data_IF_782042445648
#
_entry.id   IF_782042445648
#
_cell.length_a   1.000
_cell.length_b   1.000
_cell.length_c   1.000
_cell.angle_alpha   90.00
_cell.angle_beta   90.00
_cell.angle_gamma   90.00
#
_symmetry.space_group_name_H-M   'P 1'
#
loop_
_entity.id
_entity.type
_entity.pdbx_description
1 polymer ?
#
# COMPACT_ATOMS: atom_id res chain seq x y z
N UNK A 1 5.02 -14.18 -17.74
CA UNK A 1 4.56 -15.16 -16.16
C UNK A 1 3.50 -14.38 -15.71
N UNK A 2 2.57 -15.16 -14.95
CA UNK A 2 1.40 -14.92 -14.17
C UNK A 2 1.33 -13.45 -13.86
N UNK A 3 1.01 -12.36 -13.12
CA UNK A 3 1.35 -11.56 -12.39
C UNK A 3 0.84 -11.98 -11.03
N UNK A 4 1.49 -11.69 -10.02
CA UNK A 4 1.59 -11.85 -8.48
C UNK A 4 0.36 -10.44 -7.38
N UNK A 5 -0.57 -10.05 -7.10
CA UNK A 5 -1.12 -9.29 -6.73
C UNK A 5 -1.44 -9.64 -5.03
N UNK A 6 -1.07 -8.59 -4.05
CA UNK A 6 -1.24 -8.65 -2.62
C UNK A 6 -2.20 -7.50 -2.68
N UNK A 7 -3.58 -7.97 -2.07
CA UNK A 7 -4.33 -7.32 -1.71
C UNK A 7 -4.78 -7.37 0.10
N UNK A 8 -4.66 -6.19 1.05
CA UNK A 8 -4.32 -6.75 2.17
C UNK A 8 -5.15 -4.92 2.60
N UNK A 9 -6.47 -5.67 3.15
CA UNK A 9 -7.66 -4.40 3.65
C UNK A 9 -7.87 -5.02 5.07
N UNK A 10 -8.54 -3.32 5.61
CA UNK A 10 -8.81 -3.65 6.83
C UNK A 10 -7.92 -4.42 8.08
N UNK A 11 -6.19 -3.80 7.83
CA UNK A 11 -5.43 -4.21 8.77
C UNK A 11 -5.19 -3.34 9.96
N UNK A 12 -5.03 -3.89 11.12
CA UNK A 12 -4.37 -2.70 12.14
C UNK A 12 -3.01 -3.30 12.66
N UNK A 13 -2.86 -4.44 12.40
CA UNK A 13 -1.34 -4.98 12.18
C UNK A 13 -1.10 -6.14 11.09
N UNK A 14 0.45 -6.02 10.79
CA UNK A 14 0.92 -7.12 9.83
C UNK A 14 1.26 -8.20 10.47
N UNK A 15 0.52 -10.04 10.54
CA UNK A 15 1.40 -10.71 11.47
C UNK A 15 2.39 -11.50 10.91
N UNK A 16 3.62 -11.71 11.70
CA UNK A 16 4.65 -12.21 11.07
C UNK A 16 4.09 -13.63 10.38
N UNK A 17 3.64 -14.56 10.34
CA UNK A 17 3.29 -15.20 9.73
C UNK A 17 2.72 -15.20 8.53
N UNK A 18 1.90 -14.37 8.68
CA UNK A 18 1.38 -13.79 7.09
C UNK A 18 2.02 -13.12 6.27
N UNK A 19 3.23 -12.55 6.68
CA UNK A 19 4.29 -11.45 5.90
C UNK A 19 4.97 -12.60 5.70
N UNK A 20 6.00 -13.59 6.34
CA UNK A 20 6.40 -14.96 5.61
C UNK A 20 6.18 -15.57 4.54
N UNK A 21 4.58 -15.74 4.78
CA UNK A 21 3.80 -16.33 4.04
C UNK A 21 4.45 -15.72 2.76
N UNK A 22 3.69 -14.32 2.52
CA UNK A 22 4.14 -13.35 1.46
C UNK A 22 5.32 -13.47 1.02
N UNK A 23 6.11 -13.23 1.60
CA UNK A 23 7.57 -13.20 1.22
C UNK A 23 8.36 -14.41 0.76
N UNK A 24 8.03 -15.17 1.48
CA UNK A 24 8.40 -16.93 1.31
C UNK A 24 8.46 -18.19 0.31
N UNK A 25 6.28 -17.82 0.27
CA UNK A 25 5.88 -19.03 -0.18
C UNK A 25 5.00 -18.54 -1.26
N UNK A 26 4.90 -17.66 -1.63
CA UNK A 26 4.25 -16.67 -2.80
C UNK A 26 5.34 -16.19 -3.68
N UNK A 27 5.25 -16.22 -5.35
CA UNK A 27 5.91 -15.39 -6.06
C UNK A 27 5.86 -14.20 -5.56
N UNK A 28 7.34 -13.40 -6.18
CA UNK A 28 7.34 -12.02 -5.68
C UNK A 28 6.16 -11.18 -6.14
N UNK A 29 5.39 -10.48 -5.28
CA UNK A 29 4.60 -9.24 -5.71
C UNK A 29 4.84 -8.28 -6.27
N UNK A 30 4.16 -8.32 -7.72
CA UNK A 30 4.18 -7.11 -8.55
C UNK A 30 3.59 -5.76 -8.29
N UNK A 31 2.23 -6.24 -7.55
CA UNK A 31 1.64 -5.34 -7.22
C UNK A 31 0.49 -5.57 -5.62
N UNK A 32 1.10 -4.70 -4.91
CA UNK A 32 0.66 -4.40 -3.51
C UNK A 32 -0.70 -3.60 -3.70
N UNK A 33 -1.97 -3.73 -2.47
CA UNK A 33 -3.06 -3.07 -2.08
C UNK A 33 -3.26 -2.85 -1.04
N UNK A 34 -3.00 -1.77 -0.99
CA UNK A 34 -2.98 -1.66 1.34
C UNK A 34 -4.12 -0.65 1.63
N UNK A 35 -4.59 -1.02 2.51
CA UNK A 35 -5.75 0.58 3.38
C UNK A 35 -4.83 1.13 4.13
N UNK A 36 -5.05 2.66 3.82
CA UNK A 36 -4.28 3.57 4.98
C UNK A 36 -5.82 4.83 5.37
N UNK A 37 -6.32 4.32 6.62
CA UNK A 37 -7.48 5.17 7.31
C UNK A 37 -6.83 6.85 7.23
N UNK A 38 -6.40 6.80 8.15
CA UNK A 38 -5.31 8.14 8.61
C UNK A 38 -3.95 8.25 8.22
N UNK A 39 -3.93 9.88 8.17
CA UNK A 39 -2.05 9.87 7.80
C UNK A 39 -1.25 9.93 9.28
N UNK A 40 -1.64 10.53 10.13
CA UNK A 40 -0.96 10.29 11.46
C UNK A 40 -0.89 9.73 12.90
N UNK A 41 -2.23 8.72 12.89
CA UNK A 41 -2.67 7.72 14.27
C UNK A 41 -2.76 6.88 13.89
N UNK A 42 -2.68 5.85 15.07
CA UNK A 42 -2.53 4.83 15.35
C UNK A 42 -4.20 4.64 15.17
N UNK A 43 -4.68 3.68 14.51
CA UNK A 43 -6.30 3.41 14.76
C UNK A 43 -6.21 1.99 15.24
N UNK A 44 -7.33 1.58 16.25
CA UNK A 44 -6.83 0.52 16.33
C UNK A 44 -7.79 -0.72 15.73
N UNK A 45 -8.17 -0.63 14.53
CA UNK A 45 -8.66 -1.04 13.63
C UNK A 45 -8.07 -1.10 12.00
N UNK A 46 -7.44 -0.05 11.50
CA UNK A 46 -6.56 0.71 10.59
C UNK A 46 -5.36 1.00 10.79
N UNK A 47 -4.63 0.65 9.48
CA UNK A 47 -3.29 1.16 9.13
C UNK A 47 -3.67 2.58 9.14
N UNK A 48 -2.79 3.42 9.58
CA UNK A 48 -2.32 4.57 9.47
C UNK A 48 -1.07 4.99 7.88
N UNK A 49 -1.34 5.86 7.46
CA UNK A 49 -0.07 5.82 6.37
C UNK A 49 1.50 5.90 6.46
N UNK A 50 2.15 6.15 7.97
CA UNK A 50 3.03 5.65 8.16
C UNK A 50 3.39 3.94 7.87
N UNK A 51 2.05 3.54 8.66
CA UNK A 51 2.60 2.07 8.89
C UNK A 51 1.79 1.40 7.33
N UNK A 52 1.42 1.49 6.30
CA UNK A 52 0.87 1.19 5.16
C UNK A 52 2.29 1.64 4.06
N UNK A 53 3.04 2.61 4.44
CA UNK A 53 4.65 2.61 3.82
C UNK A 53 5.51 1.58 4.34
N UNK A 54 5.74 1.38 5.89
CA UNK A 54 6.32 0.53 6.30
C UNK A 54 6.16 -0.69 5.51
N UNK A 55 4.80 -1.14 5.65
CA UNK A 55 4.40 -2.52 5.25
C UNK A 55 4.69 -2.45 3.67
N UNK A 56 4.91 -1.21 2.71
CA UNK A 56 5.42 -1.27 1.59
C UNK A 56 6.39 -1.51 1.56
N UNK A 57 7.53 -0.80 2.15
CA UNK A 57 9.09 -1.35 2.18
C UNK A 57 9.37 -2.66 2.59
N UNK A 58 8.62 -3.39 3.88
CA UNK A 58 8.71 -4.96 3.49
C UNK A 58 8.36 -5.47 2.52
N UNK A 59 7.11 -5.51 1.97
CA UNK A 59 6.67 -5.80 0.86
C UNK A 59 7.97 -5.99 -0.23
N UNK A 60 8.04 -4.43 -0.67
CA UNK A 60 8.77 -4.22 -1.84
C UNK A 60 8.07 -4.77 -3.52
N UNK A 61 6.93 -4.47 -3.62
CA UNK A 61 6.06 -4.54 -5.37
C UNK A 61 6.96 -4.41 -6.35
N UNK A 62 6.97 -5.12 -6.92
CA UNK A 62 7.55 -4.86 -8.30
C UNK A 62 7.43 -4.14 -8.95
N UNK A 63 5.86 -3.31 -9.02
CA UNK A 63 5.74 -2.36 -9.99
C UNK A 63 4.77 -1.18 -9.14
N UNK A 64 4.08 -0.96 -8.37
CA UNK A 64 3.20 -0.79 -7.37
C UNK A 64 2.69 -0.87 -6.35
N UNK A 65 2.65 0.24 -5.18
CA UNK A 65 2.18 -0.02 -4.03
C UNK A 65 0.80 0.96 -4.64
N UNK A 66 -0.75 0.37 -4.45
CA UNK A 66 -1.91 1.24 -4.04
C UNK A 66 -2.45 1.18 -2.92
N UNK A 67 -2.64 2.48 -2.40
CA UNK A 67 -3.19 2.91 -1.31
C UNK A 67 -4.98 3.47 -1.23
N UNK A 68 -5.39 2.44 -0.44
CA UNK A 68 -6.49 2.60 -0.49
C UNK A 68 -7.37 2.76 0.62
N UNK A 69 -8.93 3.29 1.09
CA UNK A 69 -9.39 3.45 2.21
C UNK A 69 -9.01 4.60 3.02
N UNK A 70 -8.71 5.66 2.03
CA UNK A 70 -8.36 7.19 2.74
C UNK A 70 -9.82 7.60 3.17
N UNK A 71 -9.33 8.13 4.54
CA UNK A 71 -10.68 9.28 4.95
C UNK A 71 -10.54 10.79 4.03
N UNK A 72 -11.69 10.96 3.29
CA UNK A 72 -11.56 12.28 2.91
C UNK A 72 -10.74 13.26 3.68
N UNK A 73 -11.22 13.40 4.85
CA UNK A 73 -11.10 14.79 5.92
C UNK A 73 -9.56 14.33 6.52
N UNK A 74 -9.36 13.06 6.26
CA UNK A 74 -8.04 13.26 6.91
C UNK A 74 -6.40 13.35 6.17
N UNK A 75 -6.64 13.18 4.63
CA UNK A 75 -6.20 13.28 3.20
C UNK A 75 -5.90 14.90 2.84
N UNK A 76 -5.05 15.14 2.01
CA UNK A 76 -5.24 16.14 0.85
C UNK A 76 -5.86 15.77 -0.11
N UNK A 77 -6.32 16.58 -1.32
CA UNK A 77 -6.95 16.16 -2.76
C UNK A 77 -5.97 15.28 -3.00
N UNK A 78 -6.88 14.14 -3.95
CA UNK A 78 -5.92 12.85 -4.46
C UNK A 78 -4.82 13.22 -5.27
N UNK A 79 -4.88 14.27 -6.40
CA UNK A 79 -3.64 14.95 -7.24
C UNK A 79 -2.26 15.40 -6.09
N UNK A 80 -2.44 16.08 -4.94
CA UNK A 80 -2.17 16.72 -4.34
C UNK A 80 -1.38 15.81 -3.41
N UNK A 81 -1.85 14.51 -2.73
CA UNK A 81 -1.08 13.47 -2.38
C UNK A 81 -0.62 12.87 -3.26
N UNK A 82 -0.74 12.17 -4.32
CA UNK A 82 -0.03 11.83 -5.05
C UNK A 82 1.57 12.28 -5.65
N UNK A 83 1.17 13.45 -5.52
CA UNK A 83 2.39 14.10 -5.48
C UNK A 83 3.14 14.21 -4.48
N UNK A 84 3.01 14.30 -3.23
CA UNK A 84 3.59 14.04 -2.45
C UNK A 84 4.22 12.44 -2.48
N UNK A 85 3.53 11.32 -2.67
CA UNK A 85 3.61 9.85 -2.35
C UNK A 85 4.93 9.97 -3.74
N UNK A 86 4.67 10.68 -4.68
CA UNK A 86 5.51 10.43 -5.53
C UNK A 86 7.11 11.13 -5.76
N UNK A 87 7.31 11.91 -4.34
CA UNK A 87 8.32 12.07 -3.72
C UNK A 87 9.34 11.24 -2.54
N UNK A 88 8.35 10.65 -2.32
CA UNK A 88 8.53 9.41 -1.29
C UNK A 88 9.53 8.11 -2.01
N UNK A 89 10.60 8.33 -1.66
CA UNK A 89 11.92 7.16 -2.24
C UNK A 89 11.94 5.82 -1.26
N UNK A 90 11.30 4.92 -2.04
CA UNK A 90 11.18 4.08 -1.20
C UNK A 90 12.11 2.58 -1.41
N UNK A 91 13.45 2.50 -0.98
CA UNK A 91 14.08 1.41 -1.84
C UNK A 91 13.60 0.19 -2.07
N UNK A 92 13.82 -0.27 -3.42
CA UNK A 92 13.20 -1.09 -4.22
C UNK A 92 11.91 -1.26 -4.63
N UNK A 93 11.23 0.21 -4.32
CA UNK A 93 9.50 0.22 -4.82
C UNK A 93 9.74 1.09 -5.68
N UNK A 94 9.06 0.88 -7.05
CA UNK A 94 9.18 1.82 -8.19
C UNK A 94 8.08 3.29 -7.99
N UNK A 95 6.74 2.68 -7.30
CA UNK A 95 5.94 3.79 -7.27
C UNK A 95 4.85 3.23 -6.04
N UNK A 96 4.65 4.23 -5.44
CA UNK A 96 3.59 4.40 -4.39
C UNK A 96 2.40 5.11 -4.84
N UNK A 97 1.40 5.05 -4.87
CA UNK A 97 -0.17 5.79 -5.66
C UNK A 97 -1.19 5.62 -4.15
N UNK A 98 -1.76 6.91 -4.24
CA UNK A 98 -3.48 6.54 -3.66
C UNK A 98 -3.86 5.95 -5.22
N UNK A 99 -4.86 4.86 -5.02
CA UNK A 99 -6.44 4.50 -5.68
C UNK A 99 -7.03 5.75 -6.30
N UNK A 100 -8.03 5.69 -6.81
CA UNK A 100 -9.17 5.91 -6.55
C UNK A 100 -10.44 5.44 -7.49
N UNK A 101 -12.02 5.86 -7.42
CA UNK A 101 -12.89 5.29 -8.11
C UNK A 101 -12.77 4.88 -9.40
N UNK A 102 -13.25 3.63 -9.74
CA UNK A 102 -12.93 3.63 -11.63
C UNK A 102 -11.63 3.35 -12.14
N UNK A 103 -10.53 3.52 -11.07
CA UNK A 103 -9.51 2.60 -11.52
C UNK A 103 -8.96 1.44 -12.41
N UNK A 104 -8.85 1.89 -13.59
CA UNK A 104 -8.49 0.63 -14.39
C UNK A 104 -7.10 0.02 -14.55
N UNK A 105 -6.61 -1.26 -14.22
CA UNK A 105 -5.35 -1.51 -14.44
C UNK A 105 -4.88 -2.07 -15.63
N UNK A 106 -4.03 -1.46 -16.79
CA UNK A 106 -3.74 -2.30 -17.89
C UNK A 106 -2.56 -3.55 -17.63
N UNK A 107 -2.76 -4.61 -17.11
CA UNK A 107 -2.07 -5.57 -16.96
C UNK A 107 -1.66 -6.43 -18.67
#
# INVERSE_FOLDING_TARGET
>A
GEMNIVYLSDISRMLEDTLDYILKTLPPTDILVVDSLLMEQKHNTHFSLEQALDLISSIRPRQTAYIVGMNCDAFPDHDEMNSQLQSISIEGVPSVQLAHDGLVLSM
#
